data_IF_041286821126
#
_entry.id   IF_041286821126
#
_cell.length_a   1.000
_cell.length_b   1.000
_cell.length_c   1.000
_cell.angle_alpha   90.00
_cell.angle_beta   90.00
_cell.angle_gamma   90.00
#
_symmetry.space_group_name_H-M   'P 1'
#
loop_
_entity.id
_entity.type
_entity.pdbx_description
1 polymer ?
#
# COMPACT_ATOMS: atom_id res chain seq x y z
N UNK A 1 -25.85 44.18 -31.30
CA UNK A 1 -25.84 44.03 -29.68
C UNK A 1 -25.20 42.65 -29.91
N UNK A 2 -24.01 42.80 -29.21
CA UNK A 2 -23.13 41.97 -29.49
C UNK A 2 -22.93 40.67 -28.52
N UNK A 3 -22.51 39.50 -29.35
CA UNK A 3 -22.10 38.51 -28.39
C UNK A 3 -22.03 38.50 -27.35
N UNK A 4 -22.22 37.65 -26.27
CA UNK A 4 -21.54 36.84 -25.36
C UNK A 4 -21.54 35.23 -25.62
N UNK A 5 -19.52 35.28 -25.29
CA UNK A 5 -18.76 34.34 -25.32
C UNK A 5 -19.00 32.35 -25.94
N UNK A 6 -18.35 32.20 -26.70
CA UNK A 6 -17.97 31.42 -27.18
C UNK A 6 -16.47 30.91 -25.96
N UNK A 7 -15.42 30.08 -26.38
CA UNK A 7 -14.70 28.73 -25.73
C UNK A 7 -13.48 29.62 -25.12
N UNK A 8 -12.87 28.96 -24.42
CA UNK A 8 -11.44 28.88 -24.26
C UNK A 8 -10.28 27.62 -23.82
N UNK A 9 -9.81 27.21 -25.00
CA UNK A 9 -8.32 26.87 -24.79
C UNK A 9 -7.85 27.99 -25.10
N UNK A 10 -6.44 27.85 -24.04
CA UNK A 10 -4.74 28.82 -24.54
C UNK A 10 -4.62 29.57 -23.09
N UNK A 11 -3.69 29.37 -22.66
CA UNK A 11 -2.56 30.20 -21.96
C UNK A 11 -2.59 30.84 -20.63
N UNK A 12 -1.78 30.86 -19.93
CA UNK A 12 -0.82 31.50 -19.33
C UNK A 12 -1.27 31.44 -17.81
N UNK A 13 -0.31 30.97 -16.90
CA UNK A 13 0.62 30.94 -15.89
C UNK A 13 1.90 30.78 -16.27
N UNK A 14 2.86 31.92 -16.93
CA UNK A 14 3.92 32.30 -16.25
C UNK A 14 4.43 32.82 -15.14
N UNK A 15 5.45 32.09 -14.52
CA UNK A 15 5.97 33.25 -13.50
C UNK A 15 5.68 32.79 -12.08
N UNK A 16 6.18 31.42 -12.02
CA UNK A 16 6.82 31.18 -10.42
C UNK A 16 7.83 30.63 -11.10
N UNK A 17 9.40 31.33 -10.67
CA UNK A 17 10.54 31.60 -10.35
C UNK A 17 11.34 30.59 -11.02
N UNK A 18 11.79 31.00 -11.92
CA UNK A 18 13.06 31.12 -12.41
C UNK A 18 14.53 31.05 -11.74
N UNK A 19 14.69 30.62 -10.88
CA UNK A 19 15.51 30.27 -9.66
C UNK A 19 15.81 29.00 -9.27
N UNK A 20 15.60 27.82 -9.86
CA UNK A 20 16.32 27.06 -10.21
C UNK A 20 17.52 26.04 -10.58
N UNK A 21 18.30 27.10 -11.15
CA UNK A 21 19.96 26.72 -11.93
C UNK A 21 20.50 26.15 -10.67
N UNK A 22 20.38 24.96 -10.24
CA UNK A 22 22.07 24.18 -9.83
C UNK A 22 22.08 22.98 -10.55
N UNK A 23 22.46 23.53 -12.03
CA UNK A 23 23.68 22.83 -12.36
C UNK A 23 23.67 21.08 -11.65
N UNK A 24 23.12 20.42 -11.77
CA UNK A 24 23.74 19.04 -12.08
C UNK A 24 24.99 19.10 -13.08
N UNK A 25 25.90 18.57 -12.26
CA UNK A 25 27.50 18.89 -13.19
C UNK A 25 27.22 18.10 -14.55
N UNK A 26 27.37 18.43 -15.64
CA UNK A 26 27.14 17.05 -16.78
C UNK A 26 28.02 16.29 -16.40
N UNK A 27 29.20 16.10 -15.94
CA UNK A 27 29.78 14.69 -15.50
C UNK A 27 29.58 13.87 -14.69
N UNK A 28 28.46 14.30 -13.64
CA UNK A 28 27.46 13.56 -12.75
C UNK A 28 26.39 12.88 -13.15
N UNK A 29 26.02 13.27 -14.69
CA UNK A 29 24.65 13.15 -15.16
C UNK A 29 25.28 12.05 -15.91
N UNK A 30 26.52 12.47 -16.73
CA UNK A 30 26.83 11.06 -17.33
C UNK A 30 27.72 10.55 -16.87
N UNK A 31 27.74 9.99 -15.34
CA UNK A 31 28.57 9.34 -14.72
C UNK A 31 27.15 8.00 -14.37
N UNK A 32 26.45 8.90 -13.79
CA UNK A 32 25.07 8.22 -13.59
C UNK A 32 24.06 6.92 -15.14
N UNK A 33 24.62 8.03 -15.88
CA UNK A 33 24.04 7.14 -17.25
C UNK A 33 24.74 6.00 -17.70
N UNK A 34 26.81 6.02 -17.45
CA UNK A 34 27.19 5.01 -17.43
C UNK A 34 27.28 3.71 -16.50
N UNK A 35 26.36 4.30 -15.33
CA UNK A 35 26.73 3.15 -14.31
C UNK A 35 25.42 2.29 -14.94
N UNK A 36 24.24 3.05 -15.34
CA UNK A 36 23.15 2.13 -16.07
C UNK A 36 23.51 1.63 -17.05
N UNK A 37 24.10 2.25 -18.12
CA UNK A 37 24.51 0.92 -19.14
C UNK A 37 25.49 -0.17 -18.77
N UNK A 38 26.48 0.00 -17.64
CA UNK A 38 27.44 -0.98 -17.69
C UNK A 38 26.51 -2.02 -16.64
N UNK A 39 25.39 -1.62 -16.23
CA UNK A 39 24.07 -3.15 -15.88
C UNK A 39 23.52 -3.56 -16.60
N UNK A 40 23.73 -3.26 -17.74
CA UNK A 40 22.85 -3.72 -19.32
C UNK A 40 24.28 -4.29 -19.97
N UNK A 41 25.35 -3.70 -19.77
CA UNK A 41 26.52 -4.00 -21.00
C UNK A 41 27.85 -4.11 -20.33
N UNK A 42 27.44 -5.54 -19.28
CA UNK A 42 28.96 -5.20 -18.54
C UNK A 42 30.32 -5.84 -19.11
N UNK A 43 30.45 -6.15 -20.02
CA UNK A 43 31.37 -6.74 -21.03
C UNK A 43 32.21 -6.00 -22.23
N UNK A 44 31.43 -4.26 -22.68
CA UNK A 44 31.80 -4.04 -23.80
C UNK A 44 32.96 -3.29 -23.20
N UNK A 45 34.25 -3.56 -24.02
CA UNK A 45 35.07 -2.57 -23.94
C UNK A 45 34.94 -0.88 -23.92
N UNK A 46 34.27 -0.38 -24.90
CA UNK A 46 33.74 1.09 -25.44
C UNK A 46 33.52 1.73 -24.01
N UNK A 47 32.82 0.97 -23.03
CA UNK A 47 32.28 1.72 -21.60
C UNK A 47 33.36 1.64 -20.78
N UNK A 48 34.57 1.05 -20.65
CA UNK A 48 35.70 0.66 -20.13
C UNK A 48 37.02 2.25 -20.61
N UNK A 49 36.71 2.24 -21.68
CA UNK A 49 37.71 3.35 -22.43
C UNK A 49 36.83 5.05 -21.74
N UNK A 50 35.38 5.26 -21.98
CA UNK A 50 34.57 6.29 -21.88
C UNK A 50 35.05 6.99 -20.01
N UNK A 51 34.96 5.43 -19.74
CA UNK A 51 35.16 5.97 -17.86
C UNK A 51 36.80 6.31 -17.25
N UNK A 52 37.14 5.71 -18.07
CA UNK A 52 38.92 6.15 -17.99
C UNK A 52 39.12 7.71 -18.39
N UNK A 53 38.50 8.14 -19.63
CA UNK A 53 38.16 9.87 -19.53
C UNK A 53 38.07 10.67 -19.14
N UNK A 54 36.97 9.97 -18.47
CA UNK A 54 36.23 10.79 -17.24
C UNK A 54 37.07 10.87 -15.80
N UNK A 55 37.88 10.48 -15.56
CA UNK A 55 38.69 9.93 -14.13
C UNK A 55 40.05 10.86 -14.50
N UNK A 56 40.84 10.78 -15.98
CA UNK A 56 42.37 11.37 -15.90
C UNK A 56 42.25 13.08 -15.81
N UNK A 57 40.83 13.66 -15.64
CA UNK A 57 40.79 15.22 -15.39
C UNK A 57 41.30 15.47 -14.04
N UNK A 58 41.32 14.96 -13.02
CA UNK A 58 41.41 15.69 -12.15
C UNK A 58 42.84 14.52 -10.94
N UNK A 59 44.22 15.25 -11.22
CA UNK A 59 45.07 15.32 -10.44
C UNK A 59 45.59 16.34 -10.39
N UNK A 60 45.61 17.36 -9.70
CA UNK A 60 45.91 18.62 -9.02
C UNK A 60 45.20 19.35 -7.88
N UNK A 61 45.06 18.85 -6.85
CA UNK A 61 45.86 19.41 -5.40
C UNK A 61 45.50 18.52 -4.30
N UNK A 62 45.81 18.52 -3.24
CA UNK A 62 46.23 18.05 -1.91
C UNK A 62 44.80 18.25 -1.04
N UNK A 63 44.57 17.22 0.11
CA UNK A 63 43.53 17.88 0.46
C UNK A 63 43.71 18.80 1.60
N UNK A 64 43.65 19.77 2.14
CA UNK A 64 43.87 20.77 3.30
C UNK A 64 43.05 20.46 4.75
N UNK A 65 43.82 19.80 5.57
CA UNK A 65 42.69 19.32 7.06
C UNK A 65 41.74 20.25 7.12
N UNK A 66 40.38 19.90 6.84
CA UNK A 66 39.45 20.78 7.91
C UNK A 66 38.82 19.48 7.85
N UNK A 67 38.84 19.48 9.48
CA UNK A 67 38.15 18.21 10.26
C UNK A 67 38.21 19.44 11.35
N UNK A 68 37.28 19.48 12.22
CA UNK A 68 36.26 18.73 13.56
C UNK A 68 34.69 19.52 13.28
N UNK A 69 34.46 20.59 12.76
CA UNK A 69 33.21 20.92 13.12
C UNK A 69 32.40 20.59 12.54
N UNK A 70 32.51 19.19 11.52
CA UNK A 70 31.50 18.61 10.60
C UNK A 70 31.32 17.45 10.93
N UNK A 71 32.11 16.44 11.55
CA UNK A 71 31.94 15.00 11.86
C UNK A 71 30.51 14.87 12.38
N UNK A 72 29.43 15.51 13.05
CA UNK A 72 27.84 15.45 13.09
C UNK A 72 27.16 15.68 12.26
N UNK A 73 27.08 16.07 11.08
CA UNK A 73 26.18 16.55 10.22
C UNK A 73 26.90 15.45 8.94
N UNK A 74 28.12 15.19 8.94
CA UNK A 74 28.47 14.21 7.96
C UNK A 74 27.82 12.85 8.31
N UNK A 75 28.24 12.49 10.06
CA UNK A 75 27.54 11.21 10.39
C UNK A 75 26.26 10.87 9.72
N UNK A 76 25.25 12.25 9.96
CA UNK A 76 24.02 11.96 9.99
C UNK A 76 23.60 12.31 8.16
N UNK A 77 24.21 12.41 7.53
CA UNK A 77 24.22 12.26 6.07
C UNK A 77 24.62 10.62 5.83
N UNK A 78 25.97 10.36 5.98
CA UNK A 78 26.25 8.86 5.98
C UNK A 78 25.04 7.71 6.60
N UNK A 79 24.49 8.03 7.63
CA UNK A 79 23.32 7.45 8.19
C UNK A 79 22.13 7.50 7.66
N UNK A 80 21.67 8.82 6.64
CA UNK A 80 20.85 8.78 6.12
C UNK A 80 20.80 7.76 4.85
N UNK A 81 21.65 7.85 4.19
CA UNK A 81 22.13 7.56 2.65
C UNK A 81 21.99 5.54 2.94
N UNK A 82 23.00 5.30 4.00
CA UNK A 82 22.52 4.08 4.30
C UNK A 82 21.50 3.51 4.47
N UNK A 83 19.95 3.88 5.15
CA UNK A 83 18.96 4.10 5.32
C UNK A 83 18.47 4.08 4.09
N UNK A 84 18.64 5.28 3.04
CA UNK A 84 17.71 4.95 1.55
C UNK A 84 18.13 3.86 1.21
N UNK A 85 19.58 3.33 1.05
CA UNK A 85 20.25 2.25 0.28
C UNK A 85 19.50 1.04 0.98
N UNK A 86 19.31 0.61 2.11
CA UNK A 86 18.43 -0.53 2.66
C UNK A 86 17.19 -0.06 2.53
N UNK A 87 16.18 0.78 2.18
CA UNK A 87 15.20 1.29 2.17
C UNK A 87 14.42 0.63 0.85
N UNK A 88 15.71 0.88 -0.29
CA UNK A 88 15.90 0.97 -1.39
C UNK A 88 16.15 -0.10 -1.68
N UNK A 89 16.55 -1.04 -1.34
CA UNK A 89 16.74 -2.46 -1.53
C UNK A 89 15.31 -3.44 -0.79
N UNK A 90 15.12 -3.21 0.61
CA UNK A 90 13.67 -3.94 0.59
C UNK A 90 12.29 -3.57 0.05
N UNK A 91 12.33 -2.41 -0.55
CA UNK A 91 11.00 -1.74 -1.65
C UNK A 91 11.00 -2.34 -2.91
N UNK A 92 12.04 -2.59 -3.15
CA UNK A 92 12.70 -3.55 -5.49
C UNK A 92 12.96 -5.18 -4.16
N UNK A 93 13.07 -5.27 -3.30
CA UNK A 93 12.79 -7.09 -3.04
C UNK A 93 11.57 -7.07 -2.81
N UNK A 94 10.09 -6.43 -2.38
CA UNK A 94 8.84 -6.93 -2.12
C UNK A 94 8.30 -6.79 -3.23
N UNK A 95 7.23 -8.01 -3.50
CA UNK A 95 6.34 -8.01 -3.75
C UNK A 95 4.75 -7.19 -3.81
N UNK A 96 4.38 -6.19 -4.13
CA UNK A 96 3.26 -5.41 -3.63
C UNK A 96 1.75 -5.99 -3.83
N UNK A 97 0.83 -6.95 -3.49
CA UNK A 97 -0.58 -7.38 -3.90
C UNK A 97 -1.82 -6.63 -3.97
N UNK A 98 -1.73 -5.52 -2.34
CA UNK A 98 -2.72 -4.51 -2.39
C UNK A 98 -2.12 -2.83 -2.81
N UNK A 99 -2.50 -2.33 -3.03
CA UNK A 99 -2.36 -0.61 -3.03
C UNK A 99 -2.08 0.17 -1.67
N UNK A 100 -2.83 -0.39 -0.71
CA UNK A 100 -2.14 -0.44 0.55
C UNK A 100 -0.52 -0.37 1.08
N UNK A 101 -0.32 -1.81 0.86
CA UNK A 101 1.15 -1.89 0.89
C UNK A 101 2.04 -0.63 0.34
N UNK A 102 1.76 -0.27 -0.69
CA UNK A 102 2.32 0.74 -1.77
C UNK A 102 2.64 1.93 -1.14
N UNK A 103 0.77 2.18 -0.45
CA UNK A 103 1.08 3.53 0.07
C UNK A 103 1.86 3.75 1.26
N UNK A 104 1.83 2.80 2.00
CA UNK A 104 2.94 2.78 3.29
C UNK A 104 3.98 2.56 3.12
N UNK A 105 4.44 1.90 1.87
CA UNK A 105 6.21 2.41 1.38
C UNK A 105 6.57 3.49 1.17
N UNK A 106 5.33 4.18 -0.18
CA UNK A 106 5.36 5.54 -0.28
C UNK A 106 5.61 6.51 0.81
N UNK A 107 4.77 6.37 2.08
CA UNK A 107 4.91 6.80 3.19
C UNK A 107 6.05 7.17 3.83
N UNK A 108 7.11 5.79 4.32
CA UNK A 108 8.37 5.44 4.56
C UNK A 108 9.19 6.43 3.78
N UNK A 109 9.23 6.21 2.34
CA UNK A 109 10.12 6.80 1.48
C UNK A 109 9.55 8.24 1.83
N UNK A 110 8.57 9.39 1.96
CA UNK A 110 8.29 10.46 2.09
C UNK A 110 8.80 10.90 3.44
N UNK A 111 8.80 9.73 4.80
CA UNK A 111 9.44 10.35 6.13
C UNK A 111 11.12 10.85 5.70
N UNK A 112 11.54 9.78 4.99
CA UNK A 112 12.84 9.94 4.38
C UNK A 112 13.21 11.20 4.16
N UNK A 113 12.34 11.66 3.16
CA UNK A 113 12.65 12.73 2.31
C UNK A 113 12.51 14.06 3.21
N UNK A 114 11.52 14.21 3.71
CA UNK A 114 11.54 15.05 5.08
C UNK A 114 12.41 15.01 5.81
N UNK A 115 13.44 14.40 5.74
CA UNK A 115 14.45 14.23 6.89
C UNK A 115 15.64 14.68 5.96
N UNK A 116 15.75 14.16 4.81
CA UNK A 116 16.33 14.61 3.76
C UNK A 116 16.39 16.72 3.87
N UNK A 117 15.32 16.52 3.60
CA UNK A 117 15.27 18.69 3.70
C UNK A 117 15.42 19.09 4.59
N UNK A 118 15.32 18.65 5.78
CA UNK A 118 15.33 19.08 7.23
C UNK A 118 17.40 19.43 7.08
N UNK A 119 17.81 17.82 6.70
CA UNK A 119 19.40 18.47 6.82
C UNK A 119 20.21 19.38 5.70
N UNK A 120 19.13 19.24 4.78
CA UNK A 120 19.67 20.38 3.76
C UNK A 120 19.27 21.75 4.39
N UNK A 121 18.46 22.20 4.86
CA UNK A 121 17.92 23.37 5.44
C UNK A 121 19.53 23.56 6.73
N UNK A 122 19.50 22.68 7.36
CA UNK A 122 20.92 22.52 8.66
C UNK A 122 22.20 22.65 7.75
N UNK A 123 22.01 21.97 6.96
CA UNK A 123 23.73 22.25 5.72
C UNK A 123 23.52 23.77 5.45
N UNK A 124 23.02 24.40 4.73
CA UNK A 124 22.37 25.53 4.08
C UNK A 124 22.81 26.67 5.14
N UNK A 125 22.57 26.56 6.11
CA UNK A 125 22.87 27.71 7.35
C UNK A 125 24.32 27.31 7.87
N UNK A 126 25.00 27.20 7.53
CA UNK A 126 26.30 26.97 8.16
C UNK A 126 27.14 27.16 7.10
N UNK A 127 27.29 27.84 6.18
CA UNK A 127 27.99 28.02 4.71
C UNK A 127 29.35 29.03 5.41
N UNK A 128 30.74 28.54 4.52
CA UNK A 128 31.03 27.97 3.55
C UNK A 128 31.39 26.50 3.03
N UNK A 129 31.93 26.03 3.26
CA UNK A 129 33.11 24.56 3.67
C UNK A 129 31.88 23.66 3.34
N UNK A 130 30.30 24.08 2.66
CA UNK A 130 29.28 22.69 2.31
C UNK A 130 29.09 22.37 0.69
N UNK A 131 29.55 22.82 0.32
CA UNK A 131 29.05 22.76 -1.15
C UNK A 131 29.10 21.64 -1.57
N UNK A 132 30.09 20.42 -1.64
CA UNK A 132 30.34 18.97 -1.47
C UNK A 132 29.11 18.14 -0.99
N UNK A 133 28.46 18.50 0.26
CA UNK A 133 27.52 17.83 0.61
C UNK A 133 25.86 18.13 0.44
N UNK A 134 25.53 19.32 -0.34
CA UNK A 134 24.39 19.80 -1.33
C UNK A 134 24.65 18.98 -2.69
N UNK A 135 25.60 19.11 -3.12
CA UNK A 135 25.56 18.62 -4.78
C UNK A 135 25.90 17.64 -4.71
N UNK A 136 26.46 16.81 -4.42
CA UNK A 136 26.89 15.16 -4.22
C UNK A 136 25.75 14.43 -3.51
N UNK A 137 26.01 14.49 -2.28
CA UNK A 137 25.34 13.77 -1.10
C UNK A 137 24.50 13.77 -1.48
N UNK A 138 23.32 14.74 -0.91
CA UNK A 138 22.21 15.26 -1.06
C UNK A 138 21.62 15.19 -2.35
N UNK A 139 21.99 15.42 -3.46
CA UNK A 139 21.21 15.06 -5.01
C UNK A 139 21.48 13.48 -5.06
N UNK A 140 22.22 12.76 -4.55
CA UNK A 140 22.25 11.55 -4.75
C UNK A 140 21.20 10.95 -3.96
N UNK A 141 21.06 11.14 -2.84
CA UNK A 141 20.03 11.11 -1.85
C UNK A 141 18.27 11.19 -2.52
N UNK A 142 18.26 12.49 -2.85
CA UNK A 142 17.01 12.75 -3.60
C UNK A 142 17.13 11.89 -5.27
N UNK A 143 18.14 11.49 -5.80
CA UNK A 143 17.91 10.54 -6.78
C UNK A 143 17.24 9.44 -6.29
N UNK A 144 17.56 8.72 -5.37
CA UNK A 144 17.26 7.28 -4.30
C UNK A 144 15.92 7.51 -4.46
N UNK A 145 15.18 8.48 -3.45
CA UNK A 145 14.25 8.80 -3.23
C UNK A 145 13.30 9.01 -4.45
N UNK A 146 13.77 9.97 -5.92
CA UNK A 146 12.73 9.65 -6.90
C UNK A 146 12.81 8.43 -7.75
N UNK A 147 13.54 7.75 -7.73
CA UNK A 147 13.78 6.20 -8.11
C UNK A 147 12.63 5.56 -7.37
N UNK A 148 12.89 5.28 -5.82
CA UNK A 148 11.93 4.76 -5.54
C UNK A 148 10.54 4.86 -5.40
N UNK A 149 10.32 6.03 -5.35
CA UNK A 149 8.44 6.78 -5.40
C UNK A 149 7.99 6.33 -7.20
N UNK A 150 9.31 6.70 -8.02
CA UNK A 150 8.57 6.28 -9.28
C UNK A 150 8.51 4.76 -9.27
N UNK A 151 9.18 3.68 -9.24
CA UNK A 151 9.33 2.39 -8.86
C UNK A 151 7.62 1.75 -7.86
N UNK A 152 7.60 3.06 -6.94
CA UNK A 152 5.91 2.62 -6.31
C UNK A 152 5.28 2.74 -6.74
N UNK A 153 5.11 4.49 -7.93
CA UNK A 153 4.18 4.86 -8.52
C UNK A 153 3.69 3.52 -9.50
N UNK A 154 4.78 3.10 -10.39
CA UNK A 154 4.15 1.91 -11.36
C UNK A 154 3.62 0.86 -10.44
N UNK A 155 3.69 0.24 -9.00
CA UNK A 155 3.55 -0.58 -8.73
C UNK A 155 1.71 -0.67 -8.12
N UNK A 156 1.54 0.86 -8.25
CA UNK A 156 0.31 1.28 -7.48
C UNK A 156 -0.73 1.07 -9.06
N UNK A 157 0.08 1.14 -10.48
CA UNK A 157 -1.23 0.80 -11.40
C UNK A 157 -0.98 -0.86 -11.28
N UNK A 158 -0.28 -1.74 -11.05
CA UNK A 158 -0.10 -3.20 -10.89
C UNK A 158 -0.70 -3.65 -9.77
N UNK A 159 -0.97 -3.52 -8.69
CA UNK A 159 -1.73 -4.31 -7.70
C UNK A 159 -3.20 -3.31 -7.73
N UNK A 160 -4.23 -4.57 -6.85
CA UNK A 160 -5.67 -4.78 -6.87
C UNK A 160 -6.25 -3.67 -6.42
N UNK A 161 -7.04 -3.37 -7.19
CA UNK A 161 -8.26 -2.07 -6.68
C UNK A 161 -8.52 -2.68 -4.98
N UNK A 162 -9.31 -1.56 -4.59
CA UNK A 162 -10.64 -2.50 -3.12
C UNK A 162 -11.22 -2.98 -3.58
N UNK A 163 -12.12 -2.93 -4.70
CA UNK A 163 -13.21 -4.14 -5.07
C UNK A 163 -12.26 -5.72 -5.08
N UNK A 164 -11.41 -5.62 -6.00
CA UNK A 164 -10.79 -7.03 -6.24
C UNK A 164 -9.98 -7.42 -4.69
N UNK A 165 -9.37 -6.30 -4.08
CA UNK A 165 -8.91 -6.25 -2.33
C UNK A 165 -9.93 -7.27 -1.18
N UNK A 166 -10.55 -6.83 -1.66
CA UNK A 166 -11.99 -7.32 -0.93
C UNK A 166 -12.65 -8.58 -1.72
N UNK A 167 -12.80 -8.82 -2.30
CA UNK A 167 -12.62 -10.22 -2.87
C UNK A 167 -11.44 -11.29 -2.81
N UNK A 168 -10.29 -10.61 -2.65
CA UNK A 168 -9.23 -11.69 -2.48
C UNK A 168 -9.23 -11.67 -0.90
N UNK A 169 -9.59 -11.00 0.11
CA UNK A 169 -9.55 -11.14 1.54
C UNK A 169 -10.90 -11.55 2.00
N UNK A 170 -12.22 -11.54 2.15
CA UNK A 170 -13.27 -11.74 2.19
C UNK A 170 -13.66 -13.37 0.98
N UNK A 171 -13.74 -13.69 0.17
CA UNK A 171 -13.91 -14.29 -0.88
C UNK A 171 -13.89 -16.35 -0.30
N UNK A 172 -12.79 -16.00 0.57
CA UNK A 172 -12.79 -17.35 1.36
C UNK A 172 -14.04 -17.11 1.82
N UNK A 173 -14.46 -16.58 3.05
CA UNK A 173 -15.60 -16.45 3.69
C UNK A 173 -16.74 -16.38 3.20
N UNK A 174 -17.25 -15.97 2.14
CA UNK A 174 -18.23 -15.74 1.12
C UNK A 174 -18.49 -17.24 0.64
N UNK A 175 -17.42 -18.18 0.49
CA UNK A 175 -17.42 -19.46 0.41
C UNK A 175 -17.80 -20.32 0.93
N UNK A 176 -17.24 -20.35 2.17
CA UNK A 176 -17.79 -21.22 3.52
C UNK A 176 -19.39 -21.13 3.55
N UNK A 177 -19.49 -19.87 3.68
CA UNK A 177 -20.95 -19.30 4.22
C UNK A 177 -21.94 -19.24 2.92
N UNK A 178 -21.87 -19.73 1.69
CA UNK A 178 -22.32 -20.35 0.45
C UNK A 178 -22.56 -22.45 0.79
N UNK A 179 -21.52 -22.35 1.17
CA UNK A 179 -21.51 -23.89 1.54
C UNK A 179 -22.02 -24.21 2.42
N UNK A 180 -22.15 -23.88 3.39
CA UNK A 180 -23.05 -23.56 4.48
C UNK A 180 -24.56 -23.53 4.81
N UNK A 181 -24.68 -22.49 3.55
CA UNK A 181 -25.92 -21.79 3.02
C UNK A 181 -26.68 -23.52 2.34
N UNK A 182 -25.49 -24.07 1.75
CA UNK A 182 -26.07 -25.48 0.69
C UNK A 182 -26.61 -26.24 1.55
N UNK A 183 -25.41 -26.61 2.85
CA UNK A 183 -26.09 -27.72 3.52
C UNK A 183 -26.93 -27.50 4.64
N UNK A 184 -27.74 -26.60 4.68
CA UNK A 184 -28.50 -25.90 5.12
C UNK A 184 -29.85 -26.05 4.75
N UNK A 185 -30.07 -26.14 3.65
CA UNK A 185 -30.79 -26.13 2.78
C UNK A 185 -31.27 -28.01 2.26
N UNK A 186 -29.82 -28.27 1.84
CA UNK A 186 -29.80 -29.99 2.04
C UNK A 186 -30.80 -30.44 3.35
N UNK A 187 -30.24 -29.86 4.17
CA UNK A 187 -31.09 -30.93 5.65
C UNK A 187 -32.25 -30.19 5.69
N UNK A 188 -32.84 -28.99 5.31
CA UNK A 188 -33.90 -28.67 5.58
C UNK A 188 -34.69 -29.29 4.31
N UNK A 189 -34.37 -30.06 3.28
CA UNK A 189 -35.29 -31.55 2.30
C UNK A 189 -35.29 -32.55 3.31
N UNK A 190 -33.67 -32.53 3.94
CA UNK A 190 -33.76 -34.32 4.66
C UNK A 190 -34.96 -34.05 5.81
N UNK A 191 -35.08 -33.13 6.43
CA UNK A 191 -35.68 -33.11 7.35
C UNK A 191 -37.44 -33.17 6.73
N UNK A 192 -37.65 -32.52 5.94
CA UNK A 192 -38.81 -32.82 5.56
C UNK A 192 -39.64 -34.35 4.82
N UNK A 193 -38.48 -34.85 4.60
CA UNK A 193 -38.70 -36.39 3.66
C UNK A 193 -38.15 -36.97 4.53
N UNK A 194 -37.88 -36.90 6.06
CA UNK A 194 -37.41 -38.07 7.11
C UNK A 194 -36.45 -38.97 6.85
N UNK A 195 -35.12 -38.41 6.84
CA UNK A 195 -34.27 -39.73 6.64
C UNK A 195 -33.20 -39.73 7.46
N UNK A 196 -32.22 -40.36 7.51
CA UNK A 196 -31.85 -41.28 9.16
C UNK A 196 -29.90 -39.89 8.95
N UNK A 197 -30.10 -39.45 8.06
CA UNK A 197 -28.59 -38.58 8.15
C UNK A 197 -28.48 -37.37 8.50
N UNK A 198 -29.33 -36.77 9.22
CA UNK A 198 -29.95 -35.61 9.77
C UNK A 198 -28.83 -35.13 11.07
N UNK A 199 -28.60 -36.02 11.96
CA UNK A 199 -27.69 -35.96 12.52
C UNK A 199 -26.24 -35.27 12.71
N UNK A 200 -25.26 -36.07 11.44
CA UNK A 200 -24.13 -35.99 10.68
C UNK A 200 -24.42 -34.32 10.30
N UNK A 201 -25.23 -33.61 9.52
CA UNK A 201 -25.47 -32.62 8.66
C UNK A 201 -25.02 -31.59 9.37
N UNK A 202 -25.86 -31.89 10.83
CA UNK A 202 -26.37 -31.02 12.14
C UNK A 202 -25.23 -31.15 12.35
N UNK A 203 -23.96 -31.82 12.59
CA UNK A 203 -22.70 -31.89 13.65
C UNK A 203 -21.53 -31.06 12.82
N UNK A 204 -21.65 -31.28 11.42
CA UNK A 204 -20.92 -30.54 10.63
C UNK A 204 -21.40 -28.97 10.21
N UNK A 205 -22.29 -28.80 10.37
CA UNK A 205 -22.94 -27.50 10.03
C UNK A 205 -22.36 -26.51 11.82
N UNK A 206 -23.00 -27.21 13.09
CA UNK A 206 -22.07 -26.75 14.06
C UNK A 206 -20.85 -26.67 13.92
N UNK A 207 -19.85 -27.48 13.69
CA UNK A 207 -18.50 -27.28 13.59
C UNK A 207 -18.07 -25.94 12.58
N UNK A 208 -18.47 -25.81 11.60
CA UNK A 208 -18.79 -24.74 10.24
C UNK A 208 -18.96 -23.53 11.23
N UNK A 209 -20.14 -23.57 11.78
CA UNK A 209 -20.34 -22.25 12.49
C UNK A 209 -19.15 -21.90 13.64
N UNK A 210 -18.38 -22.77 14.25
CA UNK A 210 -17.77 -23.20 15.12
C UNK A 210 -15.98 -22.11 14.77
N UNK A 211 -15.81 -22.63 14.08
CA UNK A 211 -15.14 -22.02 13.46
C UNK A 211 -15.52 -20.64 12.19
N UNK A 212 -16.29 -20.83 11.80
CA UNK A 212 -16.56 -19.14 11.23
C UNK A 212 -16.48 -17.96 12.41
N UNK A 213 -16.34 -18.24 13.46
CA UNK A 213 -16.95 -17.40 14.62
C UNK A 213 -15.16 -17.12 15.34
N UNK A 214 -14.75 -18.03 14.90
CA UNK A 214 -13.08 -18.41 15.77
C UNK A 214 -12.34 -17.30 14.53
N UNK A 215 -12.47 -17.80 13.17
CA UNK A 215 -11.57 -16.68 11.83
C UNK A 215 -12.29 -15.39 11.96
N UNK A 216 -13.62 -15.24 12.00
CA UNK A 216 -14.56 -14.09 12.04
C UNK A 216 -13.77 -13.01 13.22
N UNK A 217 -13.49 -14.02 14.08
CA UNK A 217 -13.18 -12.64 15.50
C UNK A 217 -11.00 -12.66 15.33
N UNK A 218 -10.73 -13.22 14.30
CA UNK A 218 -9.16 -13.09 14.09
C UNK A 218 -9.39 -11.83 12.90
N UNK A 219 -10.43 -11.13 12.40
CA UNK A 219 -10.40 -10.57 11.26
C UNK A 219 -9.95 -8.85 11.72
N UNK A 220 -8.87 -8.40 11.51
CA UNK A 220 -8.60 -6.92 11.65
C UNK A 220 -8.77 -5.90 10.62
N UNK A 221 -9.69 -5.31 10.24
CA UNK A 221 -10.14 -4.31 9.11
C UNK A 221 -8.93 -3.46 9.23
N UNK A 222 -8.37 -2.93 10.38
CA UNK A 222 -7.49 -1.80 10.57
C UNK A 222 -6.35 -2.09 10.16
N UNK A 223 -6.06 -3.01 9.53
CA UNK A 223 -4.72 -3.16 8.81
C UNK A 223 -4.93 -3.09 7.39
N UNK A 224 -5.42 -2.65 7.14
CA UNK A 224 -6.26 -2.09 5.75
C UNK A 224 -6.17 -0.56 5.49
N UNK A 225 -5.55 0.26 4.97
CA UNK A 225 -5.89 1.89 5.13
C UNK A 225 -6.96 1.69 3.85
N UNK A 226 -6.02 1.63 2.47
CA UNK A 226 -7.58 1.82 1.48
C UNK A 226 -8.06 0.01 1.74
N UNK A 227 -10.00 1.01 1.14
CA UNK A 227 -10.83 -0.19 1.12
C UNK A 227 -11.31 -0.52 2.73
N UNK A 228 -10.78 -0.17 3.64
CA UNK A 228 -11.34 -0.59 5.05
C UNK A 228 -12.74 -0.40 5.01
N UNK A 229 -13.27 0.79 4.83
CA UNK A 229 -15.09 0.91 4.70
C UNK A 229 -15.90 -0.44 4.11
N UNK A 230 -15.15 -0.63 2.85
CA UNK A 230 -15.69 -2.13 2.46
C UNK A 230 -15.40 -3.39 2.83
N UNK A 231 -14.67 -3.27 3.37
CA UNK A 231 -13.79 -4.93 4.18
C UNK A 231 -14.77 -5.20 5.15
N UNK A 232 -15.08 -3.50 6.11
CA UNK A 232 -15.77 -3.79 7.05
C UNK A 232 -17.27 -4.40 6.79
N UNK A 233 -17.91 -3.62 6.18
CA UNK A 233 -19.15 -3.57 5.62
C UNK A 233 -19.62 -4.95 4.85
N UNK A 234 -18.55 -5.31 4.31
CA UNK A 234 -18.38 -6.96 3.45
C UNK A 234 -18.15 -8.07 4.43
N UNK A 235 -17.66 -7.76 5.69
CA UNK A 235 -17.38 -8.84 6.83
C UNK A 235 -18.58 -8.75 7.62
N UNK A 236 -19.32 -7.65 8.01
CA UNK A 236 -20.68 -7.65 8.71
C UNK A 236 -21.98 -8.49 7.96
N UNK A 237 -21.75 -8.41 6.58
CA UNK A 237 -23.01 -9.36 5.81
C UNK A 237 -22.45 -10.36 6.00
N UNK A 238 -21.53 -10.81 6.57
CA UNK A 238 -20.93 -11.90 6.49
C UNK A 238 -21.09 -12.71 7.38
N UNK A 239 -20.78 -11.91 9.06
CA UNK A 239 -21.60 -11.94 9.94
C UNK A 239 -22.94 -12.28 10.10
N UNK A 240 -23.58 -11.45 9.70
CA UNK A 240 -25.37 -11.26 9.36
C UNK A 240 -25.73 -12.77 8.84
N UNK A 241 -24.80 -12.78 7.72
CA UNK A 241 -25.05 -14.87 6.75
C UNK A 241 -24.95 -15.30 7.96
N UNK A 242 -23.73 -15.66 9.07
CA UNK A 242 -23.85 -16.66 9.78
C UNK A 242 -24.46 -17.09 11.02
N UNK A 243 -24.88 -15.53 11.23
CA UNK A 243 -25.81 -15.89 12.56
C UNK A 243 -27.09 -15.95 12.10
N UNK A 244 -27.77 -16.06 10.76
CA UNK A 244 -28.77 -16.40 10.22
C UNK A 244 -28.44 -17.96 9.96
N UNK A 245 -27.72 -18.60 9.85
CA UNK A 245 -27.72 -19.48 9.65
C UNK A 245 -27.66 -20.64 10.63
N UNK A 246 -27.31 -19.42 12.14
CA UNK A 246 -26.81 -20.29 13.06
C UNK A 246 -28.55 -20.42 14.05
N UNK A 247 -29.00 -19.28 13.69
CA UNK A 247 -30.86 -19.56 14.03
C UNK A 247 -31.47 -20.18 13.19
N UNK A 248 -30.89 -20.91 11.94
CA UNK A 248 -31.79 -21.84 11.27
C UNK A 248 -31.77 -22.97 11.87
N UNK A 249 -30.34 -23.52 11.65
CA UNK A 249 -29.81 -24.52 12.45
C UNK A 249 -30.63 -24.88 13.96
N UNK A 250 -30.44 -23.77 14.80
CA UNK A 250 -31.41 -23.79 15.94
C UNK A 250 -32.82 -24.31 15.71
N UNK A 251 -33.84 -23.51 14.92
CA UNK A 251 -35.13 -24.01 14.60
C UNK A 251 -35.04 -25.45 14.55
N UNK A 252 -34.34 -26.32 13.20
CA UNK A 252 -34.33 -27.75 13.15
C UNK A 252 -34.25 -28.02 13.89
N UNK A 253 -32.85 -28.00 14.87
CA UNK A 253 -32.96 -28.87 16.11
C UNK A 253 -34.41 -28.81 17.20
N UNK A 254 -35.05 -27.66 17.50
CA UNK A 254 -36.04 -27.77 18.05
C UNK A 254 -37.18 -28.26 17.02
N UNK A 255 -37.61 -28.15 15.72
CA UNK A 255 -38.86 -29.06 15.15
C UNK A 255 -38.39 -30.37 15.46
N UNK A 256 -37.06 -30.59 15.13
CA UNK A 256 -36.34 -32.21 15.64
C UNK A 256 -37.05 -33.19 17.07
N UNK A 257 -37.05 -31.79 17.89
CA UNK A 257 -37.41 -32.07 19.02
C UNK A 257 -38.54 -31.89 19.52
N UNK A 258 -39.69 -32.04 18.56
CA UNK A 258 -40.96 -31.68 18.74
C UNK A 258 -41.36 -30.22 19.01
N UNK A 259 -40.13 -29.64 19.42
CA UNK A 259 -40.38 -28.24 19.90
C UNK A 259 -41.24 -27.05 19.12
N UNK A 260 -41.98 -25.94 19.21
CA UNK A 260 -42.02 -24.98 18.18
C UNK A 260 -41.04 -24.28 17.89
N UNK A 261 -40.78 -24.20 16.85
CA UNK A 261 -40.08 -23.14 15.97
C UNK A 261 -40.31 -21.64 17.05
N UNK A 262 -38.95 -21.13 17.55
CA UNK A 262 -39.11 -19.38 18.33
C UNK A 262 -39.50 -19.00 16.98
N UNK A 263 -40.47 -17.97 17.46
CA UNK A 263 -40.60 -16.73 16.43
C UNK A 263 -39.22 -15.49 16.87
N UNK A 264 -39.08 -15.53 15.61
CA UNK A 264 -37.96 -14.16 15.23
C UNK A 264 -38.37 -12.82 15.56
N UNK A 265 -37.57 -12.66 16.19
CA UNK A 265 -37.62 -10.86 16.34
C UNK A 265 -37.91 -10.23 15.29
N UNK A 266 -39.19 -9.71 14.65
CA UNK A 266 -39.63 -9.03 13.60
C UNK A 266 -38.47 -7.77 13.90
N UNK A 267 -37.96 -6.89 13.03
CA UNK A 267 -37.19 -5.93 13.48
C UNK A 267 -38.39 -4.80 12.72
N UNK A 268 -39.39 -4.49 13.99
CA UNK A 268 -40.47 -3.39 13.97
C UNK A 268 -39.68 -2.47 13.83
N UNK A 269 -39.87 -1.78 12.89
CA UNK A 269 -39.13 -0.02 12.93
C UNK A 269 -40.70 0.34 12.99
N UNK A 270 -40.57 1.24 14.57
CA UNK A 270 -42.01 1.80 13.99
C UNK A 270 -41.91 3.19 13.21
N UNK A 271 -42.49 2.93 11.97
CA UNK A 271 -43.28 4.31 11.37
C UNK A 271 -43.69 5.05 12.54
N UNK A 272 -43.24 5.82 12.85
CA UNK A 272 -43.75 7.39 13.02
C UNK A 272 -44.72 7.65 12.01
N UNK A 273 -46.06 8.43 12.36
CA UNK A 273 -47.10 9.46 11.99
C UNK A 273 -47.59 8.88 10.82
N UNK A 274 -48.74 9.10 10.99
CA UNK A 274 -49.67 10.19 10.39
C UNK A 274 -51.08 10.15 11.01
N UNK A 275 -51.52 11.49 11.09
CA UNK A 275 -52.57 12.57 11.78
C UNK A 275 -53.34 11.92 11.09
N UNK A 276 -54.64 11.95 11.62
CA UNK A 276 -56.15 12.45 10.89
C UNK A 276 -56.83 12.45 12.37
#
# INVERSE_FOLDING_TARGET
MCHRFRPFLSASITHFDLAFVMIADTRTIVACYFHALKRVLPHDSHLKQLEQLLVDEKMTDKPSSESILFSGTRLRCEELEAKLDALMTKLMGKTFHFRDDVFDAMSEVRQHEQFLCSLEEYIEADLPAKERFLTVNCAHMRTLIAVMMNFLKAQMHETLDEAAQTDVVLGPYRRHLTQAKKMLRNLHSVVVHRTNDVDLELAALNSAIAQAHEHISSFDPTLFHFGQEHLVEGMQRIVDGWNKVSREVRAIKRVRLGLSPAVSPVSGRPNSTDSS
#
